data_IF_117288974675
#
_entry.id   IF_117288974675
#
_cell.length_a   1.000
_cell.length_b   1.000
_cell.length_c   1.000
_cell.angle_alpha   90.00
_cell.angle_beta   90.00
_cell.angle_gamma   90.00
#
_symmetry.space_group_name_H-M   'P 1'
#
loop_
_entity.id
_entity.type
_entity.pdbx_description
1 polymer ?
#
# COMPACT_ATOMS: atom_id res chain seq x y z
N UNK A 1 -3.68 18.42 -48.28
CA UNK A 1 -4.21 18.89 -47.24
C UNK A 1 -4.82 17.48 -46.01
N UNK A 2 -3.16 17.29 -45.24
CA UNK A 2 -3.78 16.31 -44.34
C UNK A 2 -3.74 17.04 -43.45
N UNK A 3 -4.78 16.64 -42.39
CA UNK A 3 -5.18 16.94 -41.23
C UNK A 3 -4.90 16.61 -40.18
N UNK A 4 -3.71 17.53 -39.53
CA UNK A 4 -2.60 17.27 -38.48
C UNK A 4 -4.29 16.72 -37.25
N UNK A 5 -4.45 15.37 -36.71
CA UNK A 5 -4.73 15.38 -35.34
C UNK A 5 -4.19 15.63 -34.27
N UNK A 6 -4.66 16.36 -33.62
CA UNK A 6 -4.08 17.23 -32.19
C UNK A 6 -4.29 15.55 -31.46
N UNK A 7 -2.84 15.57 -31.16
CA UNK A 7 -2.19 14.70 -30.39
C UNK A 7 -2.18 15.34 -28.86
N UNK A 8 -3.88 14.56 -28.14
CA UNK A 8 -4.01 14.59 -26.97
C UNK A 8 -2.61 14.04 -25.87
N UNK A 9 -1.78 15.40 -25.57
CA UNK A 9 -0.74 15.01 -24.57
C UNK A 9 -1.68 14.75 -23.03
N UNK A 10 -1.56 13.16 -22.84
CA UNK A 10 -1.90 13.00 -21.72
C UNK A 10 -0.71 13.58 -20.52
N UNK A 11 -0.88 14.66 -19.79
CA UNK A 11 -0.44 15.20 -19.21
C UNK A 11 0.23 14.42 -17.97
N UNK A 12 1.55 14.36 -17.95
CA UNK A 12 2.36 13.57 -17.09
C UNK A 12 1.70 13.14 -15.56
N UNK A 13 0.80 11.90 -15.48
CA UNK A 13 0.21 11.20 -14.30
C UNK A 13 0.91 12.23 -13.57
N UNK A 14 -0.01 12.89 -12.34
CA UNK A 14 0.70 13.60 -11.00
C UNK A 14 0.70 12.48 -10.04
N UNK A 15 1.64 11.78 -9.96
CA UNK A 15 2.20 10.88 -8.90
C UNK A 15 1.18 11.87 -7.99
N UNK A 16 0.45 10.72 -7.05
CA UNK A 16 -0.08 11.07 -5.75
C UNK A 16 0.54 10.52 -4.77
N UNK A 17 1.55 11.50 -4.79
CA UNK A 17 2.33 11.47 -3.95
C UNK A 17 1.85 11.05 -2.42
N UNK A 18 0.79 11.81 -1.72
CA UNK A 18 -0.16 11.54 -0.60
C UNK A 18 -0.71 9.79 -0.03
N UNK A 19 -1.07 10.13 -1.40
CA UNK A 19 -1.51 8.41 -1.34
C UNK A 19 -0.61 7.24 -1.20
N UNK A 20 1.04 7.27 -1.86
CA UNK A 20 2.12 6.54 -1.67
C UNK A 20 2.61 7.01 -0.19
N UNK A 21 2.34 7.95 0.34
CA UNK A 21 3.02 8.29 1.52
C UNK A 21 1.74 7.22 2.82
N UNK A 22 1.07 7.39 2.75
CA UNK A 22 -0.39 6.14 3.13
C UNK A 22 -0.18 5.11 3.40
N UNK A 23 -0.23 4.36 1.94
CA UNK A 23 0.09 3.06 1.82
C UNK A 23 1.35 2.73 2.66
N UNK A 24 2.86 3.36 2.34
CA UNK A 24 4.12 2.85 3.05
C UNK A 24 3.81 3.13 4.33
N UNK A 25 3.00 4.52 5.32
CA UNK A 25 2.18 4.12 6.49
C UNK A 25 1.68 2.61 6.80
N UNK A 26 0.52 2.53 6.08
CA UNK A 26 -0.15 1.43 6.51
C UNK A 26 0.89 0.26 6.34
N UNK A 27 1.33 -0.19 5.10
CA UNK A 27 2.26 -1.23 5.42
C UNK A 27 3.42 -1.50 6.47
N UNK A 28 3.98 -0.36 6.63
CA UNK A 28 5.11 -0.15 8.09
C UNK A 28 4.57 -0.64 9.07
N UNK A 29 3.15 -0.12 9.48
CA UNK A 29 2.47 -0.40 10.87
C UNK A 29 1.94 -1.74 10.61
N UNK A 30 0.92 -1.99 9.47
CA UNK A 30 0.38 -3.18 9.54
C UNK A 30 1.61 -4.28 9.63
N UNK A 31 2.72 -4.17 9.17
CA UNK A 31 4.49 -5.35 9.44
C UNK A 31 4.23 -5.28 10.64
N UNK A 32 4.41 -4.24 11.16
CA UNK A 32 4.89 -3.92 12.71
C UNK A 32 3.76 -4.83 13.90
N UNK A 33 3.00 -4.60 13.57
CA UNK A 33 1.76 -5.22 14.03
C UNK A 33 1.49 -6.68 13.74
N UNK A 34 1.98 -7.07 12.96
CA UNK A 34 1.93 -8.51 12.60
C UNK A 34 3.18 -9.29 12.91
N UNK A 35 4.26 -8.17 13.48
CA UNK A 35 5.56 -9.41 13.65
C UNK A 35 5.03 -9.20 15.43
N UNK A 36 4.80 -8.42 15.97
CA UNK A 36 4.30 -7.87 17.34
C UNK A 36 3.60 -8.90 17.96
N UNK A 37 2.17 -9.57 16.79
CA UNK A 37 1.25 -10.60 16.78
C UNK A 37 1.96 -11.66 16.97
N UNK A 38 3.07 -11.96 16.05
CA UNK A 38 3.43 -13.28 16.07
C UNK A 38 4.31 -13.49 17.41
N UNK A 39 5.34 -12.42 17.80
CA UNK A 39 6.04 -12.71 19.07
C UNK A 39 4.97 -12.60 20.17
N UNK A 40 3.93 -12.40 20.43
CA UNK A 40 2.94 -12.77 20.96
C UNK A 40 2.35 -14.02 20.69
N UNK A 41 2.28 -14.82 20.38
CA UNK A 41 1.58 -16.10 19.56
C UNK A 41 2.99 -17.02 20.05
N UNK A 42 3.98 -16.84 19.73
CA UNK A 42 5.23 -17.74 20.00
C UNK A 42 5.34 -17.85 21.57
N UNK A 43 4.94 -16.63 22.54
CA UNK A 43 4.88 -16.94 23.72
C UNK A 43 6.18 -16.21 24.18
N UNK A 44 7.43 -15.53 23.20
CA UNK A 44 8.43 -14.76 23.43
C UNK A 44 7.95 -13.62 24.28
N UNK A 45 6.92 -13.05 24.38
CA UNK A 45 5.84 -12.18 24.88
C UNK A 45 4.64 -12.55 25.84
N UNK A 46 4.92 -12.69 27.07
CA UNK A 46 4.22 -13.30 28.13
C UNK A 46 2.34 -13.35 27.52
N UNK A 47 2.34 -14.34 27.99
CA UNK A 47 1.16 -15.12 27.47
C UNK A 47 -0.37 -14.45 28.57
N UNK A 48 0.06 -13.70 29.62
CA UNK A 48 -0.83 -12.21 29.87
C UNK A 48 -1.73 -11.60 29.22
N UNK A 49 -1.06 -10.86 27.71
CA UNK A 49 -1.58 -10.69 26.67
C UNK A 49 -2.35 -11.73 25.63
N UNK A 50 -2.17 -12.74 25.97
CA UNK A 50 -3.21 -13.81 24.71
C UNK A 50 -4.10 -13.61 24.14
N UNK A 51 -4.96 -12.82 24.68
CA UNK A 51 -6.26 -12.14 24.39
C UNK A 51 -6.42 -11.23 23.30
N UNK A 52 -5.15 -10.35 23.33
CA UNK A 52 -4.75 -9.47 22.06
C UNK A 52 -4.37 -9.30 21.41
N UNK A 53 -3.34 -11.07 21.50
CA UNK A 53 -2.69 -11.12 20.05
C UNK A 53 -3.63 -11.49 18.87
N UNK A 54 -4.78 -11.93 18.57
CA UNK A 54 -5.62 -12.42 17.95
C UNK A 54 -5.88 -10.72 17.24
N UNK A 55 -6.50 -9.85 17.71
CA UNK A 55 -6.54 -8.82 17.26
C UNK A 55 -5.76 -7.96 17.19
N UNK A 56 -4.45 -8.06 17.54
CA UNK A 56 -3.63 -7.15 16.92
C UNK A 56 -2.83 -7.71 15.51
N UNK A 57 -3.08 -9.26 15.23
CA UNK A 57 -2.62 -9.65 13.93
C UNK A 57 -3.99 -9.54 13.51
N UNK A 58 -5.07 -9.50 12.95
CA UNK A 58 -6.41 -8.83 12.36
C UNK A 58 -6.07 -8.14 12.17
N UNK A 59 -5.58 -7.07 12.94
CA UNK A 59 -5.49 -5.26 12.66
C UNK A 59 -4.75 -5.22 11.80
N UNK A 60 -3.29 -5.56 12.12
CA UNK A 60 -1.80 -5.91 11.31
C UNK A 60 -1.59 -6.01 9.53
N UNK A 61 -2.68 -7.21 9.88
CA UNK A 61 -3.26 -8.20 8.51
C UNK A 61 -4.10 -7.08 7.77
N UNK A 62 -4.91 -6.69 7.93
CA UNK A 62 -5.92 -5.88 7.89
C UNK A 62 -4.77 -4.27 7.11
N UNK A 63 -4.38 -4.06 7.81
CA UNK A 63 -3.73 -2.77 7.52
C UNK A 63 -2.51 -3.16 6.17
N UNK A 64 -2.07 -4.57 6.49
CA UNK A 64 -0.81 -4.89 5.50
C UNK A 64 -1.52 -5.16 4.34
N UNK A 65 -2.87 -5.78 4.39
CA UNK A 65 -2.92 -6.21 2.51
C UNK A 65 -2.93 -4.90 1.76
N UNK A 66 -3.72 -3.61 2.13
CA UNK A 66 -3.95 -2.57 1.31
C UNK A 66 -2.57 -1.55 1.74
N UNK A 67 -1.66 -1.96 2.39
CA UNK A 67 -0.17 -0.97 2.55
C UNK A 67 0.50 -1.64 1.08
N UNK A 68 0.72 -2.99 1.11
CA UNK A 68 1.72 -3.71 0.43
C UNK A 68 0.97 -3.77 -0.91
N UNK A 69 0.02 -3.70 -1.52
CA UNK A 69 -0.68 -3.59 -2.31
C UNK A 69 0.05 -1.97 -3.56
N UNK A 70 -1.03 -0.91 -2.73
CA UNK A 70 -0.44 0.26 -3.07
C UNK A 70 1.10 0.25 -3.59
N UNK A 71 1.96 0.38 -2.35
CA UNK A 71 3.30 0.12 -2.33
C UNK A 71 4.05 -0.78 -3.64
N UNK A 72 3.68 -1.65 -3.87
CA UNK A 72 3.89 -2.42 -5.13
C UNK A 72 3.60 -1.85 -6.04
N UNK A 73 2.39 -1.22 -6.31
CA UNK A 73 1.98 -0.75 -7.65
C UNK A 73 2.86 0.87 -7.87
N UNK A 74 2.95 1.15 -6.46
CA UNK A 74 3.78 2.85 -6.63
C UNK A 74 5.27 2.38 -6.59
N UNK A 75 6.12 1.29 -6.35
CA UNK A 75 7.40 0.55 -6.57
C UNK A 75 7.15 0.19 -8.21
N UNK A 76 6.07 -0.22 -9.05
CA UNK A 76 6.36 -0.74 -10.31
C UNK A 76 6.11 0.18 -11.40
N UNK A 77 5.39 1.69 -10.91
CA UNK A 77 4.90 2.79 -11.63
C UNK A 77 6.55 3.78 -11.72
N UNK A 78 7.38 3.46 -10.44
CA UNK A 78 8.72 3.93 -10.39
C UNK A 78 9.47 3.56 -10.77
N UNK A 79 9.75 2.23 -11.26
CA UNK A 79 10.50 1.25 -11.89
C UNK A 79 9.98 1.47 -13.96
N UNK A 80 9.03 2.10 -13.96
CA UNK A 80 8.31 2.85 -15.30
C UNK A 80 8.44 1.42 -16.06
N UNK A 81 8.08 0.41 -15.79
CA UNK A 81 7.19 -0.93 -16.12
C UNK A 81 6.13 -0.21 -16.93
N UNK A 82 5.72 0.02 -18.36
CA UNK A 82 4.81 0.39 -19.02
C UNK A 82 3.46 -1.36 -18.67
N UNK A 83 2.54 -0.25 -18.59
CA UNK A 83 1.17 -0.82 -18.38
C UNK A 83 0.59 -0.50 -16.63
N UNK A 84 1.19 0.35 -16.16
CA UNK A 84 0.25 0.52 -14.90
C UNK A 84 0.50 2.34 -15.15
N UNK A 85 -1.10 2.56 -14.73
CA UNK A 85 -1.04 4.32 -14.62
C UNK A 85 -1.69 4.20 -13.40
N UNK A 86 -1.01 5.33 -12.84
CA UNK A 86 -2.10 6.06 -11.91
C UNK A 86 -3.54 6.58 -12.10
N UNK A 87 -3.96 6.35 -12.83
CA UNK A 87 -5.38 6.55 -13.32
C UNK A 87 -5.96 4.94 -12.43
N UNK A 88 -5.42 4.15 -12.58
CA UNK A 88 -6.61 3.02 -11.81
C UNK A 88 -6.15 2.77 -10.36
N UNK A 89 -5.42 3.88 -9.36
CA UNK A 89 -5.88 4.02 -8.42
C UNK A 89 -7.02 4.50 -7.88
N UNK A 90 -7.90 4.21 -6.97
CA UNK A 90 -9.41 4.83 -6.68
C UNK A 90 -8.98 6.11 -6.17
N UNK A 91 -9.51 7.14 -6.85
CA UNK A 91 -9.40 8.21 -5.66
C UNK A 91 -9.85 8.17 -4.49
N UNK A 92 -9.83 8.19 -3.03
CA UNK A 92 -10.22 7.69 -2.09
C UNK A 92 -10.72 9.56 -1.45
N UNK A 93 -11.67 10.15 -2.13
CA UNK A 93 -12.65 11.30 -1.16
C UNK A 93 -12.89 10.57 0.16
#
# INVERSE_FOLDING_TARGET
MLLSVPKFEKQPPKVPYKAIGLAVVLFLVGTTLIVVGALLLTGIISAKYADRTWPVLILGALMFIPGAYHVRIAYYAYKGYQGYSYEDIPEFD
#
